data_IF_518450001989
#
_entry.id   IF_518450001989
#
_cell.length_a   1.000
_cell.length_b   1.000
_cell.length_c   1.000
_cell.angle_alpha   90.00
_cell.angle_beta   90.00
_cell.angle_gamma   90.00
#
_symmetry.space_group_name_H-M   'P 1'
#
loop_
_entity.id
_entity.type
_entity.pdbx_description
1 polymer ?
#
# COMPACT_ATOMS: atom_id res chain seq x y z
N UNK A 1 0.42 -2.86 -17.55
CA UNK A 1 -0.84 -1.97 -17.69
C UNK A 1 -1.08 -1.52 -16.39
N UNK A 2 -1.67 -0.15 -16.70
CA UNK A 2 -1.83 0.85 -15.47
C UNK A 2 -3.31 0.10 -15.26
N UNK A 3 -3.81 0.48 -13.47
CA UNK A 3 -4.68 -0.08 -12.60
C UNK A 3 -5.24 1.26 -12.98
N UNK A 4 -6.71 0.91 -13.56
CA UNK A 4 -7.41 2.20 -13.67
C UNK A 4 -7.95 2.23 -12.32
N UNK A 5 -8.34 3.34 -11.47
CA UNK A 5 -9.27 3.83 -10.61
C UNK A 5 -10.65 4.30 -11.16
N UNK A 6 -11.83 3.70 -10.16
CA UNK A 6 -13.16 3.94 -11.12
C UNK A 6 -13.62 4.90 -10.67
N UNK A 7 -13.60 4.95 -9.66
CA UNK A 7 -13.97 6.57 -8.85
C UNK A 7 -13.23 8.05 -9.24
N UNK A 8 -11.72 7.24 -9.59
CA UNK A 8 -10.27 8.22 -9.73
C UNK A 8 -9.76 8.51 -8.13
N UNK A 9 -10.13 7.72 -7.40
CA UNK A 9 -9.49 7.76 -6.10
C UNK A 9 -8.31 7.64 -5.73
N UNK A 10 -7.20 7.00 -7.00
CA UNK A 10 -6.19 6.20 -7.21
C UNK A 10 -5.47 7.37 -7.85
N UNK A 11 -4.22 8.40 -7.24
CA UNK A 11 -3.04 9.08 -8.09
C UNK A 11 -2.55 8.70 -8.39
N UNK A 12 -1.98 9.33 -9.48
CA UNK A 12 -0.98 8.99 -10.26
C UNK A 12 0.34 8.20 -9.97
N UNK A 13 0.77 8.78 -9.04
CA UNK A 13 1.75 8.06 -8.17
C UNK A 13 1.17 7.89 -6.54
N UNK A 14 0.50 7.15 -6.44
CA UNK A 14 -0.11 7.22 -5.20
C UNK A 14 0.93 6.12 -4.11
N UNK A 15 1.52 5.10 -4.22
CA UNK A 15 2.47 4.75 -3.22
C UNK A 15 3.21 3.95 -3.99
N UNK A 16 4.45 3.58 -3.42
CA UNK A 16 5.56 3.23 -3.93
C UNK A 16 5.58 1.62 -2.87
N UNK A 17 5.86 0.17 -3.75
CA UNK A 17 5.81 -0.86 -2.83
C UNK A 17 7.89 -1.00 -3.86
N UNK A 18 8.51 -1.80 -2.48
CA UNK A 18 9.94 -1.72 -2.60
C UNK A 18 9.83 -3.21 -1.69
N UNK A 19 10.84 -4.29 -2.27
CA UNK A 19 11.22 -4.86 -1.32
C UNK A 19 12.53 -4.55 -1.05
N UNK A 20 12.94 -4.52 0.14
CA UNK A 20 14.40 -4.24 0.67
C UNK A 20 15.41 -5.43 0.41
N UNK A 21 17.02 -5.33 0.83
CA UNK A 21 17.69 -6.28 0.66
C UNK A 21 17.31 -7.67 1.75
N UNK A 22 16.70 -7.63 2.54
CA UNK A 22 16.53 -8.67 3.20
C UNK A 22 15.08 -9.67 3.00
N UNK A 23 14.85 -8.77 2.16
CA UNK A 23 13.36 -9.59 1.64
C UNK A 23 12.51 -9.13 2.29
N UNK A 24 12.07 -7.78 2.69
CA UNK A 24 10.99 -7.36 3.69
C UNK A 24 10.23 -6.53 2.25
N UNK A 25 9.09 -6.64 2.30
CA UNK A 25 8.41 -5.67 1.69
C UNK A 25 8.09 -4.29 2.52
N UNK A 26 8.12 -2.96 1.30
CA UNK A 26 8.19 -1.98 2.28
C UNK A 26 6.83 -1.42 1.21
N UNK A 27 5.95 -0.35 2.05
CA UNK A 27 5.21 0.63 1.01
C UNK A 27 5.18 1.61 1.50
N UNK A 28 5.61 3.02 0.89
CA UNK A 28 5.51 4.16 1.05
C UNK A 28 4.30 4.91 0.29
N UNK A 29 3.42 5.54 0.72
CA UNK A 29 2.54 6.42 0.70
C UNK A 29 3.33 7.93 0.18
N UNK A 30 2.82 8.32 -1.64
CA UNK A 30 3.56 9.13 -2.08
C UNK A 30 2.91 10.83 -2.61
N UNK A 31 2.22 11.02 -1.03
CA UNK A 31 1.51 11.65 -1.13
C UNK A 31 -0.18 12.17 -1.61
N UNK A 32 -0.75 10.96 -1.78
CA UNK A 32 -1.72 10.52 -2.73
C UNK A 32 -2.67 11.42 -1.75
N UNK A 33 -3.64 11.80 -2.98
CA UNK A 33 -5.37 12.63 -2.50
C UNK A 33 -5.70 11.83 -1.24
N UNK A 34 -6.34 10.76 -1.54
CA UNK A 34 -6.88 9.84 -0.74
C UNK A 34 -6.43 9.27 0.78
N UNK A 35 -4.92 9.59 0.76
CA UNK A 35 -4.21 8.60 1.31
C UNK A 35 -3.67 6.75 1.30
N UNK A 36 -3.15 6.24 2.00
CA UNK A 36 -3.21 4.91 2.27
C UNK A 36 -3.14 4.49 3.24
N UNK A 37 -3.70 3.14 3.66
CA UNK A 37 -3.99 2.31 4.78
C UNK A 37 -3.58 1.03 4.49
N UNK A 38 -2.79 0.51 5.60
CA UNK A 38 -2.63 -0.46 5.55
C UNK A 38 -3.41 -1.43 6.98
N UNK A 39 -4.28 -2.37 6.61
CA UNK A 39 -4.91 -3.23 7.41
C UNK A 39 -4.55 -4.19 7.80
N UNK A 40 -3.94 -4.45 9.04
CA UNK A 40 -3.29 -5.82 9.57
C UNK A 40 -3.77 -6.23 10.56
N UNK A 41 -4.82 -7.71 10.51
CA UNK A 41 -5.15 -8.66 11.32
C UNK A 41 -6.80 -7.51 11.93
N UNK A 42 -7.46 -6.89 10.42
CA UNK A 42 -8.28 -6.55 10.99
C UNK A 42 -8.32 -4.63 11.37
N UNK A 43 -7.41 -4.47 12.37
CA UNK A 43 -6.79 -2.60 12.84
C UNK A 43 -6.05 -2.19 11.47
N UNK A 44 -7.26 -1.29 10.89
CA UNK A 44 -6.69 -0.20 10.04
C UNK A 44 -5.34 1.04 10.55
N UNK A 45 -4.26 1.30 10.28
CA UNK A 45 -3.07 2.23 10.07
C UNK A 45 -3.19 2.86 9.11
N UNK A 46 -2.98 4.19 8.97
CA UNK A 46 -2.98 5.03 8.05
C UNK A 46 -1.08 5.27 8.04
N UNK A 47 -0.70 5.70 6.82
CA UNK A 47 0.47 5.55 6.56
C UNK A 47 0.38 7.35 5.75
N UNK A 48 1.60 7.41 6.98
CA UNK A 48 2.27 9.02 6.90
C UNK A 48 2.97 8.89 5.71
N UNK A 49 2.34 10.05 4.61
CA UNK A 49 3.05 10.17 3.36
C UNK A 49 4.69 10.86 3.59
N UNK A 50 5.52 9.57 2.48
CA UNK A 50 6.68 9.75 2.40
C UNK A 50 7.56 8.73 3.74
N UNK A 51 6.89 8.16 4.52
CA UNK A 51 7.53 7.50 5.54
C UNK A 51 6.85 5.71 4.79
N UNK A 52 8.14 5.20 4.96
CA UNK A 52 7.97 4.14 4.69
C UNK A 52 7.49 3.38 5.55
N UNK A 53 6.92 2.08 5.29
CA UNK A 53 6.57 1.09 6.49
C UNK A 53 6.05 -0.08 5.61
N UNK A 54 6.40 -0.77 6.89
CA UNK A 54 6.90 -2.15 6.49
C UNK A 54 5.59 -3.36 6.92
N UNK A 55 4.92 -4.06 5.40
CA UNK A 55 4.40 -4.78 4.81
C UNK A 55 4.96 -6.46 5.32
N UNK A 56 3.48 -6.65 5.96
CA UNK A 56 4.13 -8.07 6.54
C UNK A 56 2.72 -9.65 5.39
N UNK A 57 2.66 -10.88 5.55
CA UNK A 57 2.13 -11.68 5.05
C UNK A 57 0.98 -11.47 5.77
N UNK A 58 -0.17 -11.48 5.28
CA UNK A 58 -1.94 -11.35 5.38
C UNK A 58 -1.83 -9.72 5.30
N UNK A 59 -0.95 -9.01 5.28
CA UNK A 59 -1.87 -7.28 5.43
C UNK A 59 -2.61 -7.33 3.91
N UNK A 60 -3.46 -6.28 4.22
CA UNK A 60 -3.69 -5.82 3.16
C UNK A 60 -3.73 -3.73 3.32
N UNK A 61 -3.48 -3.80 1.76
CA UNK A 61 -3.09 -2.35 1.47
C UNK A 61 -4.05 -1.79 0.54
N UNK A 62 -4.69 -1.03 1.35
CA UNK A 62 -6.19 -0.31 0.62
C UNK A 62 -5.11 1.51 0.08
N UNK A 63 -5.36 1.61 -1.24
CA UNK A 63 -5.05 2.87 -2.16
C UNK A 63 -6.38 3.52 -2.47
N UNK A 64 -7.06 4.16 -2.14
CA UNK A 64 -8.31 4.74 -2.39
C UNK A 64 -9.46 3.61 -2.56
N UNK A 65 -9.93 3.02 -3.65
CA UNK A 65 -11.05 2.22 -3.99
C UNK A 65 -10.80 0.88 -4.63
N UNK A 66 -9.39 0.80 -3.85
CA UNK A 66 -8.51 -0.38 -4.28
C UNK A 66 -7.31 -1.01 -3.30
N UNK A 67 -7.57 -2.27 -3.35
CA UNK A 67 -7.24 -3.14 -2.25
C UNK A 67 -6.32 -4.19 -3.02
N UNK A 68 -4.85 -4.09 -2.13
CA UNK A 68 -3.67 -5.27 -2.29
C UNK A 68 -3.71 -6.19 -1.18
N UNK A 69 -3.68 -7.65 -1.44
CA UNK A 69 -4.05 -8.35 -0.72
C UNK A 69 -2.29 -8.71 -0.37
N UNK A 70 -1.31 -8.69 0.44
CA UNK A 70 0.05 -8.90 0.71
C UNK A 70 0.42 -11.08 1.38
N UNK A 71 0.97 -11.48 0.07
CA UNK A 71 1.18 -12.81 0.52
C UNK A 71 2.31 -13.06 0.11
N UNK A 72 2.84 -13.70 0.96
CA UNK A 72 4.65 -14.22 0.79
C UNK A 72 4.50 -15.87 0.15
N UNK A 73 4.91 -16.15 -1.36
CA UNK A 73 5.16 -17.22 -1.50
C UNK A 73 6.39 -17.97 -0.77
N UNK A 74 6.56 -19.45 -0.65
CA UNK A 74 7.07 -20.24 -0.02
C UNK A 74 7.76 -20.61 -0.98
#
# INVERSE_FOLDING_TARGET
MPLQSSDMSVSKTHAQLQVADDGTLVAMDRGSTNGSVVVRRGVPRHLSPGRPTTLLDGDVLRLGDRTLEISRRA
#
